data_IF_164767821257
#
_entry.id   IF_164767821257
#
_cell.length_a   1.000
_cell.length_b   1.000
_cell.length_c   1.000
_cell.angle_alpha   90.00
_cell.angle_beta   90.00
_cell.angle_gamma   90.00
#
_symmetry.space_group_name_H-M   'P 1'
#
loop_
_entity.id
_entity.type
_entity.pdbx_description
1 polymer ?
#
# COMPACT_ATOMS: atom_id res chain seq x y z
N UNK A 1 6.43 -8.33 -26.08
CA UNK A 1 5.05 -8.72 -25.77
C UNK A 1 4.59 -7.58 -25.02
N UNK A 2 3.25 -6.97 -24.75
CA UNK A 2 2.80 -5.64 -23.74
C UNK A 2 1.80 -6.80 -23.01
N UNK A 3 2.48 -6.42 -21.64
CA UNK A 3 1.81 -7.01 -20.89
C UNK A 3 0.96 -6.03 -19.64
N UNK A 4 -0.35 -5.44 -20.09
CA UNK A 4 -1.08 -4.58 -19.82
C UNK A 4 -1.85 -5.07 -18.31
N UNK A 5 -1.08 -4.42 -17.29
CA UNK A 5 -1.96 -4.27 -16.03
C UNK A 5 -3.26 -3.46 -15.50
N UNK A 6 -4.02 -4.36 -15.34
CA UNK A 6 -4.90 -3.20 -14.55
C UNK A 6 -4.70 -2.53 -13.41
N UNK A 7 -4.97 -1.05 -12.90
CA UNK A 7 -4.42 -0.61 -11.85
C UNK A 7 -5.96 -0.07 -11.47
N UNK A 8 -6.29 0.41 -10.49
CA UNK A 8 -7.07 1.33 -9.92
C UNK A 8 -6.97 3.25 -10.37
N UNK A 9 -8.09 3.56 -10.53
CA UNK A 9 -7.79 4.73 -11.29
C UNK A 9 -6.57 5.81 -9.99
N UNK A 10 -7.02 5.53 -8.71
CA UNK A 10 -6.82 5.82 -7.63
C UNK A 10 -4.64 6.07 -7.72
N UNK A 11 -4.09 4.98 -8.23
CA UNK A 11 -3.18 4.01 -8.31
C UNK A 11 -2.65 5.05 -9.61
N UNK A 12 -3.86 5.22 -10.77
CA UNK A 12 -2.70 5.91 -11.72
C UNK A 12 -2.75 7.22 -11.36
N UNK A 13 -3.40 8.29 -10.81
CA UNK A 13 -3.20 9.57 -10.09
C UNK A 13 -2.01 9.77 -8.87
N UNK A 14 -1.73 8.59 -8.24
CA UNK A 14 -0.40 8.33 -7.70
C UNK A 14 0.51 8.60 -8.55
N UNK A 15 0.69 7.77 -9.65
CA UNK A 15 1.60 7.90 -10.71
C UNK A 15 1.74 8.80 -11.45
N UNK A 16 0.41 9.66 -11.83
CA UNK A 16 0.99 10.55 -12.77
C UNK A 16 1.07 11.66 -11.97
N UNK A 17 1.08 12.00 -10.39
CA UNK A 17 1.91 12.73 -9.70
C UNK A 17 3.20 12.96 -9.18
N UNK A 18 4.11 11.95 -9.83
CA UNK A 18 5.62 10.98 -9.81
C UNK A 18 5.86 11.27 -11.14
N UNK A 19 5.40 11.37 -12.30
CA UNK A 19 5.65 11.15 -13.25
C UNK A 19 5.97 12.65 -13.88
N UNK A 20 7.35 12.50 -14.34
CA UNK A 20 8.23 13.86 -15.05
C UNK A 20 7.56 14.01 -16.38
N UNK A 21 7.41 15.45 -16.60
CA UNK A 21 6.42 15.78 -17.94
C UNK A 21 7.38 14.90 -19.08
N UNK A 22 8.70 14.69 -19.39
CA UNK A 22 9.48 14.27 -20.25
C UNK A 22 9.41 12.45 -20.39
N UNK A 23 9.00 11.92 -19.25
CA UNK A 23 9.12 10.71 -18.99
C UNK A 23 7.83 9.53 -19.66
N UNK A 24 7.75 9.09 -20.04
CA UNK A 24 6.76 7.74 -20.37
C UNK A 24 6.31 7.07 -18.70
N UNK A 25 5.05 6.23 -18.90
CA UNK A 25 4.77 5.26 -17.55
C UNK A 25 5.82 4.21 -17.39
N UNK A 26 6.30 3.55 -18.50
CA UNK A 26 7.43 2.35 -18.83
C UNK A 26 8.55 3.12 -18.22
N UNK A 27 8.72 4.40 -18.69
CA UNK A 27 10.13 4.65 -18.25
C UNK A 27 10.10 5.34 -16.35
N UNK A 28 9.04 5.93 -15.56
CA UNK A 28 8.70 5.92 -14.72
C UNK A 28 8.97 4.51 -13.75
N UNK A 29 8.31 3.34 -14.47
CA UNK A 29 8.15 2.16 -13.78
C UNK A 29 9.33 1.64 -13.58
N UNK A 30 10.14 1.47 -14.93
CA UNK A 30 11.71 1.09 -15.08
C UNK A 30 12.79 1.64 -14.06
N UNK A 31 12.38 3.34 -13.54
CA UNK A 31 13.01 4.20 -12.23
C UNK A 31 12.26 3.96 -11.19
N UNK A 32 11.19 3.46 -10.54
CA UNK A 32 10.54 3.05 -9.36
C UNK A 32 11.12 1.54 -9.17
N UNK A 33 10.88 0.68 -10.32
CA UNK A 33 11.38 -0.52 -10.06
C UNK A 33 12.87 -0.82 -9.92
N UNK A 34 13.60 0.22 -10.62
CA UNK A 34 15.05 -0.07 -9.90
C UNK A 34 15.53 0.44 -8.23
N UNK A 35 14.17 0.90 -8.17
CA UNK A 35 14.35 1.48 -6.66
C UNK A 35 13.73 -0.10 -5.45
N UNK A 36 13.07 -0.95 -6.40
CA UNK A 36 12.73 -2.24 -5.31
C UNK A 36 12.61 -2.76 -6.44
N UNK A 37 12.85 -3.92 -6.00
CA UNK A 37 12.80 -5.66 -6.29
C UNK A 37 11.80 -6.26 -6.13
N UNK A 38 11.13 -6.90 -6.47
CA UNK A 38 9.84 -7.72 -6.57
C UNK A 38 9.61 -8.50 -4.83
N UNK A 39 11.08 -8.70 -4.47
CA UNK A 39 10.96 -9.06 -2.63
C UNK A 39 10.87 -7.88 -1.61
N UNK A 40 11.38 -6.36 -2.85
CA UNK A 40 11.15 -4.79 -1.53
C UNK A 40 9.78 -4.35 -2.05
N UNK A 41 8.94 -4.98 -2.97
CA UNK A 41 7.53 -4.63 -2.99
C UNK A 41 7.13 -5.79 -2.29
N UNK A 42 7.63 -6.63 -2.21
CA UNK A 42 6.91 -8.08 -1.18
C UNK A 42 7.17 -7.43 0.15
N UNK A 43 8.27 -7.01 0.18
CA UNK A 43 8.30 -6.78 1.94
C UNK A 43 8.02 -5.39 1.71
N UNK A 44 7.25 -4.37 1.34
CA UNK A 44 6.41 -3.14 1.64
C UNK A 44 4.85 -3.62 1.45
N UNK A 45 4.68 -4.59 0.61
CA UNK A 45 3.29 -5.33 0.73
C UNK A 45 2.93 -6.33 1.91
N UNK A 46 4.23 -6.46 2.99
CA UNK A 46 4.22 -6.98 4.28
C UNK A 46 3.30 -5.81 5.29
N UNK A 47 2.35 -5.05 5.08
CA UNK A 47 1.16 -4.76 5.19
C UNK A 47 0.12 -5.73 5.82
N UNK A 48 0.92 -7.11 4.81
CA UNK A 48 0.04 -8.52 4.72
C UNK A 48 1.10 -9.52 5.57
N UNK A 49 2.02 -9.23 6.20
CA UNK A 49 2.44 -10.14 7.08
C UNK A 49 1.54 -11.16 7.65
N UNK A 50 1.88 -12.31 7.80
CA UNK A 50 0.75 -13.16 8.63
C UNK A 50 1.18 -13.35 9.93
N UNK A 51 -0.47 -12.42 10.12
CA UNK A 51 -1.11 -11.95 11.32
C UNK A 51 -1.26 -10.83 11.75
N UNK A 52 -1.32 -9.76 10.53
CA UNK A 52 -1.39 -8.67 10.52
C UNK A 52 -3.16 -8.18 11.10
N UNK A 53 -3.68 -9.25 10.39
CA UNK A 53 -5.15 -9.49 11.01
C UNK A 53 -5.40 -9.63 12.57
N UNK A 54 -4.84 -10.62 12.29
CA UNK A 54 -4.76 -11.08 14.23
C UNK A 54 -4.73 -9.85 15.26
N UNK A 55 -3.95 -9.02 14.72
CA UNK A 55 -2.84 -7.40 14.95
C UNK A 55 -4.24 -6.50 15.43
N UNK A 56 -4.54 -6.39 14.09
CA UNK A 56 -5.77 -5.44 13.45
C UNK A 56 -7.04 -5.01 14.25
N UNK A 57 -7.39 -6.95 14.89
CA UNK A 57 -8.68 -7.56 15.75
C UNK A 57 -7.78 -7.27 17.08
N UNK A 58 -6.82 -7.14 17.47
CA UNK A 58 -6.84 -7.15 18.88
C UNK A 58 -6.55 -5.37 19.58
N UNK A 59 -5.92 -4.94 18.43
CA UNK A 59 -5.94 -3.20 18.46
C UNK A 59 -7.39 -2.85 18.40
N UNK A 60 -8.16 -3.56 17.48
CA UNK A 60 -9.64 -2.97 17.54
C UNK A 60 -10.37 -3.35 18.67
N UNK A 61 -10.21 -4.12 19.18
CA UNK A 61 -10.59 -4.88 20.43
C UNK A 61 -10.21 -4.34 21.43
N UNK A 62 -9.60 -3.29 21.65
CA UNK A 62 -8.53 -2.81 22.94
C UNK A 62 -9.12 -1.44 23.10
N UNK A 63 -9.33 -0.95 21.46
CA UNK A 63 -9.70 0.59 21.34
C UNK A 63 -11.34 0.67 21.50
N UNK A 64 -11.86 -0.34 21.28
CA UNK A 64 -13.70 -0.64 21.48
C UNK A 64 -13.68 -0.55 23.02
N UNK A 65 -12.76 -1.58 23.61
CA UNK A 65 -12.87 -1.57 25.42
C UNK A 65 -12.76 -0.13 26.13
N UNK A 66 -11.63 0.74 25.63
CA UNK A 66 -11.50 2.00 25.81
C UNK A 66 -12.57 2.94 25.71
N UNK A 67 -13.27 2.88 24.83
CA UNK A 67 -14.29 3.68 24.38
C UNK A 67 -15.30 3.16 25.13
N UNK A 68 -15.61 2.44 25.11
CA UNK A 68 -16.55 1.77 26.35
C UNK A 68 -16.60 1.94 27.78
N UNK A 69 -15.55 2.00 28.51
CA UNK A 69 -14.81 2.46 29.22
C UNK A 69 -14.93 4.06 29.62
N UNK A 70 -14.66 4.51 29.00
CA UNK A 70 -14.62 6.08 28.91
C UNK A 70 -16.02 6.13 28.93
N UNK A 71 -17.01 5.48 27.94
CA UNK A 71 -18.56 6.02 27.76
C UNK A 71 -19.37 5.66 29.37
N UNK A 72 -19.00 4.40 30.29
CA UNK A 72 -19.56 4.18 31.59
C UNK A 72 -19.22 5.10 32.73
N UNK A 73 -18.57 6.14 32.19
CA UNK A 73 -18.12 7.51 33.16
C UNK A 73 -18.79 8.34 32.84
#
# INVERSE_FOLDING_TARGET
MSTSIRITEKTKQKLEAVKRDDETFDELLDRLAVTRTPDDVAAMAGFADEGIEDQMDETHSDLSESLDANSRR
#
